data_IF_606889132071
#
_entry.id   IF_606889132071
#
_cell.length_a   1.000
_cell.length_b   1.000
_cell.length_c   1.000
_cell.angle_alpha   90.00
_cell.angle_beta   90.00
_cell.angle_gamma   90.00
#
_symmetry.space_group_name_H-M   'P 1'
#
loop_
_entity.id
_entity.type
_entity.pdbx_description
1 polymer ?
#
# COMPACT_ATOMS: atom_id res chain seq x y z
N UNK A 1 -10.65 -29.85 -22.40
CA UNK A 1 -10.19 -28.28 -21.72
C UNK A 1 -9.35 -27.81 -22.66
N UNK A 2 -9.34 -27.19 -23.63
CA UNK A 2 -8.39 -26.09 -24.83
C UNK A 2 -7.75 -25.54 -24.22
N UNK A 3 -6.67 -25.63 -24.03
CA UNK A 3 -5.05 -24.25 -23.11
C UNK A 3 -5.36 -23.46 -24.46
N UNK A 4 -5.93 -22.32 -24.84
CA UNK A 4 -6.01 -21.40 -25.27
C UNK A 4 -4.37 -20.54 -25.09
N UNK A 5 -3.61 -20.59 -26.16
CA UNK A 5 -2.47 -20.09 -26.59
C UNK A 5 -2.42 -17.95 -25.53
N UNK A 6 -1.47 -17.81 -24.37
CA UNK A 6 -1.65 -16.87 -24.24
C UNK A 6 -0.49 -16.19 -24.93
N UNK A 7 -1.43 -14.78 -25.08
CA UNK A 7 -0.93 -13.72 -26.03
C UNK A 7 0.19 -13.34 -25.01
N UNK A 8 1.26 -12.93 -25.92
CA UNK A 8 2.75 -12.05 -25.10
C UNK A 8 2.22 -11.02 -24.04
N UNK A 9 1.35 -10.24 -23.83
CA UNK A 9 1.01 -9.49 -23.21
C UNK A 9 1.00 -10.14 -21.73
N UNK A 10 -0.09 -11.04 -21.86
CA UNK A 10 -0.53 -12.15 -21.01
C UNK A 10 0.68 -12.66 -20.52
N UNK A 11 1.96 -13.18 -20.70
CA UNK A 11 2.81 -13.69 -19.69
C UNK A 11 3.10 -13.25 -19.87
N UNK A 12 3.89 -11.69 -20.46
CA UNK A 12 4.49 -10.81 -19.34
C UNK A 12 3.95 -10.43 -18.44
N UNK A 13 2.49 -9.56 -17.84
CA UNK A 13 1.87 -9.81 -16.87
C UNK A 13 2.33 -10.59 -15.79
N UNK A 14 1.69 -12.20 -16.30
CA UNK A 14 2.01 -13.22 -15.53
C UNK A 14 3.72 -13.53 -14.58
N UNK A 15 4.69 -13.02 -15.74
CA UNK A 15 5.81 -13.10 -15.49
C UNK A 15 6.16 -11.82 -14.09
N UNK A 16 5.54 -10.81 -14.76
CA UNK A 16 5.97 -9.60 -13.66
C UNK A 16 5.54 -9.70 -12.00
N UNK A 17 4.24 -10.76 -12.14
CA UNK A 17 3.12 -11.17 -10.70
C UNK A 17 4.00 -11.97 -10.32
N UNK A 18 4.27 -13.13 -10.69
CA UNK A 18 6.09 -14.29 -10.16
C UNK A 18 6.24 -13.43 -9.73
N UNK A 19 7.46 -12.31 -10.17
CA UNK A 19 9.11 -11.66 -9.64
C UNK A 19 8.18 -10.88 -8.43
N UNK A 20 6.51 -10.04 -8.40
CA UNK A 20 6.42 -9.11 -7.69
C UNK A 20 6.04 -9.84 -6.33
N UNK A 21 5.62 -11.20 -6.72
CA UNK A 21 5.59 -11.97 -5.27
C UNK A 21 6.77 -12.64 -4.83
N UNK A 22 7.85 -12.93 -5.07
CA UNK A 22 9.02 -13.47 -4.68
C UNK A 22 9.48 -11.71 -3.95
N UNK A 23 9.89 -10.77 -4.65
CA UNK A 23 10.21 -9.68 -4.18
C UNK A 23 9.52 -9.49 -2.60
N UNK A 24 8.15 -9.49 -3.20
CA UNK A 24 7.38 -9.19 -1.93
C UNK A 24 7.66 -10.28 -0.77
N UNK A 25 8.03 -11.15 -0.68
CA UNK A 25 8.19 -12.36 0.12
C UNK A 25 9.28 -12.32 0.75
N UNK A 26 10.57 -11.69 -0.12
CA UNK A 26 12.01 -11.24 0.38
C UNK A 26 11.77 -9.93 1.28
N UNK A 27 11.09 -9.18 1.06
CA UNK A 27 10.71 -7.97 1.74
C UNK A 27 10.30 -8.35 3.54
N UNK A 28 9.68 -9.14 2.99
CA UNK A 28 9.07 -9.61 3.96
C UNK A 28 9.22 -10.39 5.50
N UNK A 29 10.52 -11.07 5.12
CA UNK A 29 11.49 -12.07 5.76
C UNK A 29 12.60 -11.26 6.27
N UNK A 30 13.02 -9.76 5.31
CA UNK A 30 14.29 -9.22 5.67
C UNK A 30 13.69 -7.95 6.96
N UNK A 31 12.39 -7.73 6.87
CA UNK A 31 11.18 -6.60 7.93
C UNK A 31 11.15 -7.58 9.29
N UNK A 32 10.61 -8.93 8.80
CA UNK A 32 10.68 -9.73 10.33
C UNK A 32 11.84 -9.93 10.82
N UNK A 33 13.23 -9.86 10.46
CA UNK A 33 14.31 -10.19 10.61
C UNK A 33 14.79 -9.31 11.24
N UNK A 34 14.32 -7.89 11.10
CA UNK A 34 14.97 -6.55 11.70
C UNK A 34 14.08 -6.07 12.90
N UNK A 35 12.86 -6.76 13.08
CA UNK A 35 12.35 -6.42 14.58
C UNK A 35 12.47 -7.40 15.40
N UNK A 36 13.14 -8.85 15.11
CA UNK A 36 13.79 -9.94 15.63
C UNK A 36 15.32 -9.10 16.05
N UNK A 37 15.71 -8.87 17.35
CA UNK A 37 17.20 -8.33 17.84
C UNK A 37 18.72 -9.59 17.62
N UNK A 38 18.10 -10.37 16.50
CA UNK A 38 19.01 -11.26 16.32
C UNK A 38 20.34 -10.94 15.24
N UNK A 39 21.50 -11.25 15.10
CA UNK A 39 22.47 -10.82 14.48
C UNK A 39 21.62 -11.98 13.31
N UNK A 40 21.25 -11.33 12.04
CA UNK A 40 20.24 -11.87 10.93
C UNK A 40 21.38 -11.71 10.51
N UNK A 41 21.09 -12.96 9.39
CA UNK A 41 21.36 -13.09 7.30
C UNK A 41 21.64 -11.59 6.96
N UNK A 42 22.35 -10.83 6.38
CA UNK A 42 22.22 -9.78 5.42
C UNK A 42 21.61 -9.50 4.24
N UNK A 43 21.07 -8.22 3.77
CA UNK A 43 20.39 -8.41 2.50
C UNK A 43 20.91 -9.25 1.64
N UNK A 44 21.83 -9.60 1.27
CA UNK A 44 22.37 -10.21 0.28
C UNK A 44 22.38 -11.69 0.60
N UNK A 45 22.19 -12.46 1.70
CA UNK A 45 21.73 -13.62 1.88
C UNK A 45 20.31 -13.74 1.76
N UNK A 46 19.37 -12.74 2.09
CA UNK A 46 17.80 -12.93 2.24
C UNK A 46 17.82 -12.94 0.04
N UNK A 47 18.19 -12.27 -0.42
CA UNK A 47 18.37 -12.05 -1.90
C UNK A 47 18.48 -13.33 -2.45
N UNK A 48 19.43 -13.64 -2.08
CA UNK A 48 19.76 -15.41 -2.92
C UNK A 48 19.06 -16.48 -2.16
N UNK A 49 18.87 -16.43 -1.13
CA UNK A 49 17.58 -17.78 -1.07
C UNK A 49 16.16 -17.17 -1.54
N UNK A 50 15.44 -16.41 -2.06
CA UNK A 50 14.63 -15.61 -2.73
C UNK A 50 14.58 -15.44 -4.08
N UNK A 51 16.19 -16.02 -4.62
CA UNK A 51 16.45 -15.54 -6.31
C UNK A 51 16.42 -14.28 -6.57
N UNK A 52 16.34 -13.47 -6.23
CA UNK A 52 15.78 -11.75 -6.30
C UNK A 52 17.12 -10.96 -6.32
N UNK A 53 17.00 -9.66 -6.96
CA UNK A 53 18.49 -9.17 -6.83
C UNK A 53 18.71 -8.20 -5.75
N UNK A 54 19.77 -8.36 -4.95
CA UNK A 54 20.24 -7.68 -3.79
C UNK A 54 19.96 -6.15 -3.80
N UNK A 55 20.27 -5.60 -5.06
CA UNK A 55 20.54 -3.97 -5.05
C UNK A 55 18.85 -3.60 -5.24
N UNK A 56 17.98 -4.16 -5.72
CA UNK A 56 16.09 -3.93 -5.98
C UNK A 56 15.88 -4.24 -4.39
N UNK A 57 16.43 -5.19 -3.58
CA UNK A 57 15.57 -5.80 -2.27
C UNK A 57 15.90 -5.10 -1.32
N UNK A 58 17.31 -4.35 -1.56
CA UNK A 58 17.88 -3.04 -0.86
C UNK A 58 17.34 -1.77 -0.53
N UNK A 59 16.70 -1.28 -2.36
CA UNK A 59 16.43 -0.11 -2.26
C UNK A 59 14.85 0.01 -1.87
N UNK A 60 13.86 -1.29 -1.93
CA UNK A 60 12.68 -1.47 -1.35
C UNK A 60 12.56 -1.19 -0.10
N UNK A 61 13.15 -1.97 0.40
CA UNK A 61 13.32 -1.63 2.33
C UNK A 61 13.70 -0.72 2.90
N UNK A 62 13.99 0.02 2.18
CA UNK A 62 14.76 2.00 2.42
C UNK A 62 13.15 2.57 2.56
N UNK A 63 12.83 3.35 3.79
CA UNK A 63 11.75 3.98 4.28
C UNK A 63 11.79 5.33 3.30
N UNK A 64 12.62 6.02 2.27
CA UNK A 64 12.84 6.71 1.59
C UNK A 64 12.44 6.20 -0.05
N UNK A 65 12.16 4.64 -0.29
CA UNK A 65 11.46 4.27 -1.52
C UNK A 65 10.27 3.47 -1.75
N UNK A 66 9.68 3.94 -0.32
CA UNK A 66 7.90 3.57 -0.44
C UNK A 66 7.43 4.07 -1.14
N UNK A 67 6.33 3.36 -1.94
CA UNK A 67 5.93 3.50 -2.94
C UNK A 67 4.96 4.92 -2.83
N UNK A 68 4.46 5.69 -4.08
CA UNK A 68 3.78 7.19 -3.43
C UNK A 68 2.35 6.20 -3.00
N UNK A 69 1.88 4.80 -3.69
CA UNK A 69 0.64 4.41 -2.71
C UNK A 69 0.92 3.95 -1.32
N UNK A 70 1.76 3.72 -0.47
CA UNK A 70 2.04 3.53 0.77
C UNK A 70 2.16 4.45 1.57
N UNK A 71 2.97 5.66 0.41
CA UNK A 71 2.98 7.10 1.04
C UNK A 71 1.88 7.56 1.45
N UNK A 72 1.12 7.41 0.45
CA UNK A 72 -0.57 8.35 0.70
C UNK A 72 -1.13 7.23 1.99
N UNK A 73 -1.80 6.36 1.38
CA UNK A 73 -2.09 5.42 2.85
C UNK A 73 -1.37 5.52 3.66
N UNK A 74 0.09 6.29 4.05
CA UNK A 74 0.54 6.69 5.17
C UNK A 74 -0.03 8.19 5.96
N UNK A 75 -0.42 8.99 4.26
CA UNK A 75 -0.81 10.28 4.93
C UNK A 75 -2.30 10.13 5.28
N UNK A 76 -2.96 9.37 5.27
CA UNK A 76 -4.67 9.09 5.54
C UNK A 76 -5.20 8.95 6.68
N UNK A 77 -5.86 10.37 7.24
CA UNK A 77 -6.13 10.43 8.50
C UNK A 77 -7.37 9.82 8.98
N UNK A 78 -8.06 9.07 8.29
CA UNK A 78 -9.28 9.06 8.43
C UNK A 78 -9.63 7.43 7.61
N UNK A 79 -10.18 6.41 8.81
CA UNK A 79 -10.71 5.53 8.23
C UNK A 79 -11.48 5.37 7.00
N UNK A 80 -11.48 4.17 6.11
CA UNK A 80 -12.62 4.02 5.05
C UNK A 80 -13.86 4.73 4.93
N UNK A 81 -14.28 3.98 6.16
CA UNK A 81 -15.77 3.64 7.10
C UNK A 81 -16.29 5.24 7.28
N UNK A 82 -15.00 6.28 7.84
CA UNK A 82 -14.79 7.41 8.29
C UNK A 82 -15.60 8.38 7.32
N UNK A 83 -14.52 8.17 5.73
CA UNK A 83 -14.56 8.95 4.91
C UNK A 83 -16.04 8.96 4.47
N UNK A 84 -16.40 7.60 4.17
CA UNK A 84 -17.51 7.22 3.37
C UNK A 84 -19.06 8.07 4.25
N UNK A 85 -18.74 8.20 5.29
CA UNK A 85 -19.70 8.72 6.36
C UNK A 85 -19.84 10.10 5.81
N UNK A 86 -18.76 10.30 6.14
CA UNK A 86 -18.67 12.00 5.86
C UNK A 86 -19.13 12.68 4.16
N UNK A 87 -18.26 11.95 3.39
CA UNK A 87 -18.58 11.70 1.95
C UNK A 87 -19.99 11.82 1.46
N UNK A 88 -20.80 11.28 2.39
CA UNK A 88 -22.18 10.88 2.21
C UNK A 88 -23.21 12.02 2.90
N UNK A 89 -22.55 12.49 3.70
CA UNK A 89 -23.06 13.74 4.42
C UNK A 89 -22.60 15.13 3.28
N UNK A 90 -21.66 14.84 2.84
CA UNK A 90 -21.39 16.01 1.76
C UNK A 90 -22.43 16.37 0.87
N UNK A 91 -22.54 15.00 0.39
CA UNK A 91 -23.64 14.93 -0.96
C UNK A 91 -24.77 15.48 -0.43
N UNK A 92 -25.17 14.94 0.70
CA UNK A 92 -26.82 14.62 1.24
C UNK A 92 -26.85 16.38 1.17
N UNK A 93 -25.28 17.32 2.02
CA UNK A 93 -25.63 18.52 2.45
C UNK A 93 -26.42 19.20 0.68
N UNK A 94 -25.11 18.70 -0.13
CA UNK A 94 -25.19 19.36 -1.77
C UNK A 94 -26.15 19.44 -2.15
N UNK A 95 -26.95 18.44 -2.25
CA UNK A 95 -27.92 17.87 -2.97
C UNK A 95 -29.46 19.02 -2.32
N UNK A 96 -29.17 19.13 -1.08
CA UNK A 96 -29.98 20.12 -0.09
C UNK A 96 -29.60 21.63 -0.42
N UNK A 97 -28.61 21.47 -1.18
CA UNK A 97 -28.55 23.10 -1.67
C UNK A 97 -27.58 24.37 -0.84
N UNK A 98 -26.96 22.95 -0.14
CA UNK A 98 -26.22 24.19 1.33
C UNK A 98 -24.98 23.23 0.95
N UNK A 99 -24.37 23.22 0.00
CA UNK A 99 -22.52 22.61 -0.49
C UNK A 99 -21.94 23.08 1.18
N UNK A 100 -21.40 21.90 1.38
CA UNK A 100 -20.38 22.09 2.55
C UNK A 100 -18.94 23.22 2.11
N UNK A 101 -18.30 24.05 2.77
CA UNK A 101 -16.83 24.27 2.10
C UNK A 101 -15.87 23.39 3.40
N UNK A 102 -15.00 23.53 2.96
CA UNK A 102 -13.62 22.60 3.71
C UNK A 102 -13.58 23.39 4.88
N UNK A 103 -13.57 24.53 5.46
CA UNK A 103 -13.79 25.15 6.85
C UNK A 103 -14.81 23.92 7.35
N UNK A 104 -16.18 24.20 6.92
CA UNK A 104 -17.41 23.55 7.79
C UNK A 104 -17.28 22.25 8.09
N UNK A 105 -16.74 21.36 6.86
CA UNK A 105 -16.62 20.14 6.99
C UNK A 105 -15.13 19.47 7.86
N UNK A 106 -14.37 20.56 7.66
CA UNK A 106 -13.04 20.05 8.76
C UNK A 106 -13.46 20.19 10.04
N UNK A 107 -14.22 21.24 10.68
CA UNK A 107 -15.17 21.58 12.12
C UNK A 107 -15.79 20.86 12.45
N UNK A 108 -16.76 19.86 11.42
CA UNK A 108 -17.37 18.92 11.69
C UNK A 108 -16.58 17.24 12.33
N UNK A 109 -16.10 17.44 11.51
CA UNK A 109 -14.70 16.27 11.53
C UNK A 109 -13.70 15.85 13.13
N UNK A 110 -13.83 17.68 13.47
CA UNK A 110 -13.71 17.01 14.90
C UNK A 110 -14.29 17.04 15.96
N UNK A 111 -15.75 17.64 16.03
CA UNK A 111 -16.14 18.24 16.79
C UNK A 111 -17.30 16.35 16.87
N UNK A 112 -17.28 15.19 16.21
CA UNK A 112 -17.59 13.83 16.26
C UNK A 112 -16.15 13.09 16.30
N UNK A 113 -15.15 13.22 17.18
CA UNK A 113 -14.48 12.47 17.69
C UNK A 113 -13.67 12.43 19.29
N UNK A 114 -14.51 13.51 19.56
CA UNK A 114 -14.31 13.85 21.03
C UNK A 114 -15.99 12.97 22.24
N UNK A 115 -16.64 12.36 21.21
CA UNK A 115 -17.95 11.75 21.94
C UNK A 115 -17.76 10.09 21.68
#
# INVERSE_FOLDING_TARGET
>A
MTKRADSQRVKAAKLRQANDTWMQAAIKDLLAKKEKLVPGKSCQAIAKEHGVDHIMLSRLVKPENRSISDFNASKQKLTPSKERVMVEWICQSADRGFPQTYDQARKDLYSHVEA
#
